data_IF_810795867704
#
_entry.id   IF_810795867704
#
_cell.length_a   1.000
_cell.length_b   1.000
_cell.length_c   1.000
_cell.angle_alpha   90.00
_cell.angle_beta   90.00
_cell.angle_gamma   90.00
#
_symmetry.space_group_name_H-M   'P 1'
#
loop_
_entity.id
_entity.type
_entity.pdbx_description
1 polymer ?
#
# COMPACT_ATOMS: atom_id res chain seq x y z
N UNK A 1 -28.02 15.62 -25.60
CA UNK A 1 -27.01 15.99 -25.50
C UNK A 1 -26.68 15.59 -24.12
N UNK A 2 -25.83 14.82 -23.66
CA UNK A 2 -25.72 13.40 -22.72
C UNK A 2 -24.39 14.39 -21.74
N UNK A 3 -24.78 14.64 -20.79
CA UNK A 3 -22.94 15.47 -20.30
C UNK A 3 -22.50 14.92 -19.21
N UNK A 4 -20.94 14.07 -19.63
CA UNK A 4 -20.47 13.53 -18.39
C UNK A 4 -19.79 14.29 -17.89
N UNK A 5 -19.46 14.33 -16.83
CA UNK A 5 -18.43 15.00 -15.74
C UNK A 5 -17.61 13.60 -14.83
N UNK A 6 -16.31 13.58 -15.52
CA UNK A 6 -15.60 12.76 -15.02
C UNK A 6 -14.56 13.52 -14.02
N UNK A 7 -14.94 12.69 -12.84
CA UNK A 7 -13.94 12.94 -11.60
C UNK A 7 -13.02 12.16 -11.39
N UNK A 8 -11.79 12.43 -10.86
CA UNK A 8 -10.77 11.58 -10.72
C UNK A 8 -10.79 10.70 -9.62
N UNK A 9 -10.91 9.53 -9.84
CA UNK A 9 -11.14 8.71 -8.34
C UNK A 9 -9.10 8.26 -7.71
N UNK A 10 -9.32 7.97 -6.33
CA UNK A 10 -8.35 7.07 -5.80
C UNK A 10 -8.66 6.50 -4.61
N UNK A 11 -9.13 5.67 -4.99
CA UNK A 11 -9.40 4.21 -4.01
C UNK A 11 -10.34 4.02 -2.87
N UNK A 12 -11.69 3.36 -3.44
CA UNK A 12 -12.36 2.09 -2.74
C UNK A 12 -12.81 3.14 -1.39
N UNK A 13 -14.62 3.75 -1.91
CA UNK A 13 -15.42 3.74 -0.85
C UNK A 13 -16.72 3.88 -1.86
N UNK A 14 -17.48 2.81 -1.32
CA UNK A 14 -18.81 1.96 -1.97
C UNK A 14 -19.64 3.93 -2.74
N UNK A 15 -19.28 3.98 -3.78
CA UNK A 15 -20.02 4.98 -4.48
C UNK A 15 -21.68 4.78 -4.59
N UNK A 16 -22.96 5.09 -3.29
CA UNK A 16 -24.05 4.83 -3.98
C UNK A 16 -24.11 6.07 -5.15
N UNK A 17 -23.85 5.73 -6.96
CA UNK A 17 -24.74 6.51 -7.45
C UNK A 17 -25.64 6.30 -7.35
N UNK A 18 -26.54 7.53 -7.08
CA UNK A 18 -28.10 8.04 -7.03
C UNK A 18 -28.29 8.33 -8.58
N UNK A 19 -28.54 7.88 -9.30
CA UNK A 19 -28.75 8.14 -10.94
C UNK A 19 -29.96 9.02 -11.13
N UNK A 20 -29.90 10.55 -10.93
CA UNK A 20 -31.00 11.18 -11.14
C UNK A 20 -31.75 11.38 -12.54
N UNK A 21 -33.10 10.46 -12.47
CA UNK A 21 -33.87 10.20 -13.83
C UNK A 21 -33.85 11.27 -14.76
N UNK A 22 -33.44 11.55 -15.87
CA UNK A 22 -33.91 12.37 -16.94
C UNK A 22 -35.86 13.21 -16.87
N UNK A 23 -35.60 14.18 -17.21
CA UNK A 23 -37.39 14.82 -17.27
C UNK A 23 -38.52 13.66 -17.96
N UNK A 24 -38.03 13.18 -19.09
CA UNK A 24 -38.52 11.92 -20.23
C UNK A 24 -38.85 10.88 -19.15
N UNK A 25 -37.89 10.50 -18.50
CA UNK A 25 -37.98 8.88 -17.67
C UNK A 25 -38.69 9.01 -16.45
N UNK A 26 -39.04 10.75 -15.99
CA UNK A 26 -39.65 10.68 -14.72
C UNK A 26 -41.35 10.96 -15.36
N UNK A 27 -41.37 10.98 -16.83
CA UNK A 27 -42.78 11.51 -17.10
C UNK A 27 -43.23 10.06 -17.72
N UNK A 28 -42.66 9.25 -17.95
CA UNK A 28 -42.99 7.56 -18.33
C UNK A 28 -43.15 7.08 -17.14
N UNK A 29 -43.07 7.71 -15.72
CA UNK A 29 -43.24 6.60 -14.28
C UNK A 29 -44.92 7.41 -13.86
N UNK A 30 -45.48 8.12 -14.53
CA UNK A 30 -46.76 9.28 -13.92
C UNK A 30 -47.74 7.89 -14.36
N UNK A 31 -48.69 7.82 -13.13
CA UNK A 31 -50.01 7.54 -13.17
C UNK A 31 -50.72 7.96 -14.21
N UNK A 32 -51.91 7.33 -14.91
CA UNK A 32 -52.83 8.39 -15.74
C UNK A 32 -53.31 9.43 -14.60
N UNK A 33 -53.50 10.63 -15.30
CA UNK A 33 -54.16 11.78 -15.13
C UNK A 33 -53.19 12.78 -13.87
N UNK A 34 -51.91 11.94 -13.43
CA UNK A 34 -50.71 12.96 -12.97
C UNK A 34 -50.27 13.66 -13.75
N UNK A 35 -50.27 15.43 -13.07
CA UNK A 35 -49.09 16.13 -13.88
C UNK A 35 -48.05 16.54 -12.80
N UNK A 36 -46.91 17.03 -13.40
CA UNK A 36 -45.58 17.28 -12.73
C UNK A 36 -46.18 18.74 -12.32
N UNK A 37 -47.05 19.50 -12.47
CA UNK A 37 -47.32 20.56 -11.51
C UNK A 37 -47.81 20.81 -10.22
N UNK A 38 -48.49 19.08 -10.20
CA UNK A 38 -48.66 18.94 -8.74
C UNK A 38 -47.34 18.68 -7.79
N UNK A 39 -46.57 18.18 -8.01
CA UNK A 39 -44.88 17.92 -7.06
C UNK A 39 -44.32 19.74 -6.98
N UNK A 40 -44.96 20.80 -7.34
CA UNK A 40 -44.41 22.13 -7.33
C UNK A 40 -44.13 21.99 -5.70
N UNK A 41 -44.71 21.54 -4.61
CA UNK A 41 -44.71 22.09 -3.31
C UNK A 41 -43.20 21.35 -2.36
N UNK A 42 -42.35 20.76 -2.99
CA UNK A 42 -40.85 20.81 -2.83
C UNK A 42 -40.01 21.90 -3.13
N UNK A 43 -39.86 22.76 -2.33
CA UNK A 43 -38.66 22.95 -2.14
C UNK A 43 -37.28 22.14 -2.54
N UNK A 44 -37.13 21.97 -4.24
CA UNK A 44 -35.90 21.50 -3.98
C UNK A 44 -34.76 22.35 -3.89
N UNK A 45 -33.99 21.93 -2.74
CA UNK A 45 -33.12 22.87 -2.14
C UNK A 45 -32.15 23.09 -3.11
N UNK A 46 -31.47 24.20 -3.30
CA UNK A 46 -30.69 24.66 -4.59
C UNK A 46 -29.56 23.07 -4.32
N UNK A 47 -29.28 22.83 -5.75
CA UNK A 47 -28.01 22.22 -5.42
C UNK A 47 -27.18 22.75 -5.11
N UNK A 48 -26.26 23.14 -3.87
CA UNK A 48 -25.54 24.00 -3.57
C UNK A 48 -24.35 23.27 -4.01
N UNK A 49 -23.78 23.38 -5.47
CA UNK A 49 -22.30 22.82 -5.66
C UNK A 49 -21.10 22.81 -4.67
N UNK A 50 -21.18 21.59 -4.39
CA UNK A 50 -20.36 21.38 -3.09
C UNK A 50 -19.16 22.55 -3.15
N UNK A 51 -19.17 23.36 -1.81
CA UNK A 51 -18.51 24.31 -1.75
C UNK A 51 -16.89 24.31 -2.17
N UNK A 52 -16.14 25.06 -2.84
CA UNK A 52 -15.13 25.36 -3.35
C UNK A 52 -13.70 24.28 -2.31
N UNK A 53 -13.21 23.29 -2.29
CA UNK A 53 -12.00 22.68 -1.11
C UNK A 53 -11.51 23.89 -1.12
N UNK A 54 -11.01 24.01 1.00
CA UNK A 54 -10.31 25.24 1.00
C UNK A 54 -8.82 24.60 0.71
N UNK A 55 -7.88 26.03 0.79
CA UNK A 55 -6.47 25.26 0.75
C UNK A 55 -5.88 24.39 1.56
N UNK A 56 -6.81 24.87 3.04
CA UNK A 56 -6.29 23.51 4.09
C UNK A 56 -7.13 22.40 3.46
N UNK A 57 -8.00 22.07 3.64
CA UNK A 57 -8.73 20.48 3.19
C UNK A 57 -8.10 19.95 1.91
N UNK A 58 -7.75 20.53 1.05
CA UNK A 58 -6.67 20.26 -0.17
C UNK A 58 -5.37 19.45 0.15
N UNK A 59 -4.95 20.03 1.61
CA UNK A 59 -3.35 19.97 1.71
C UNK A 59 -3.87 18.58 2.64
N UNK A 60 -4.73 18.51 3.59
CA UNK A 60 -4.96 17.16 4.01
C UNK A 60 -5.20 16.24 3.42
N UNK A 61 -6.19 16.86 2.07
CA UNK A 61 -5.74 15.31 1.36
C UNK A 61 -4.81 14.73 0.49
N UNK A 62 -3.96 15.92 -0.05
CA UNK A 62 -2.82 15.50 -0.75
C UNK A 62 -1.64 15.01 0.31
N UNK A 63 -1.95 15.53 1.21
CA UNK A 63 -0.78 14.47 2.38
C UNK A 63 -1.63 13.08 2.74
N UNK A 64 -2.78 12.87 2.60
CA UNK A 64 -3.30 11.14 2.31
C UNK A 64 -2.74 10.72 1.85
N UNK A 65 -2.71 11.21 0.23
CA UNK A 65 -2.37 10.64 -1.06
C UNK A 65 -0.65 10.19 -1.12
N UNK A 66 -0.10 11.17 -0.21
CA UNK A 66 1.47 10.68 -0.50
C UNK A 66 1.20 9.75 0.76
N UNK A 67 0.55 9.58 1.91
CA UNK A 67 0.51 8.34 2.66
C UNK A 67 0.32 6.78 2.30
N UNK A 68 -0.85 6.79 1.24
CA UNK A 68 -1.53 5.82 0.76
C UNK A 68 -0.09 5.86 -0.37
N UNK A 69 0.38 6.66 -1.35
CA UNK A 69 1.31 6.05 -2.00
C UNK A 69 2.29 5.09 -1.91
N UNK A 70 2.87 5.70 -0.45
CA UNK A 70 3.99 5.16 0.36
C UNK A 70 3.01 4.05 0.76
N UNK A 71 2.62 3.66 1.37
CA UNK A 71 2.31 2.21 1.57
C UNK A 71 1.68 1.71 0.61
N UNK A 72 1.50 1.62 -0.86
CA UNK A 72 1.36 1.17 -2.04
C UNK A 72 3.04 0.78 -1.88
N UNK A 73 4.13 1.29 -2.06
CA UNK A 73 5.03 1.48 -2.07
C UNK A 73 5.86 0.40 -1.13
N UNK A 74 5.71 0.35 0.12
CA UNK A 74 6.15 -0.46 1.18
C UNK A 74 5.53 -1.90 0.55
N UNK A 75 4.38 -2.08 0.21
CA UNK A 75 3.61 -3.47 0.02
C UNK A 75 4.48 -3.79 -1.10
N UNK A 76 5.16 -3.41 -1.41
CA UNK A 76 6.37 -4.33 -2.82
C UNK A 76 7.32 -5.09 -1.97
N UNK A 77 7.96 -4.13 -1.10
CA UNK A 77 9.04 -4.85 -0.17
C UNK A 77 8.14 -5.28 1.26
N UNK A 78 7.07 -5.62 1.30
CA UNK A 78 6.44 -6.43 2.37
C UNK A 78 5.77 -7.73 1.78
N UNK A 79 6.87 -8.80 2.37
CA UNK A 79 6.02 -10.01 2.39
C UNK A 79 4.44 -10.35 2.98
N UNK A 80 4.16 -9.23 3.76
CA UNK A 80 3.46 -8.67 4.35
C UNK A 80 1.52 -8.82 4.54
N UNK A 81 0.99 -10.12 3.82
CA UNK A 81 0.10 -10.63 3.53
C UNK A 81 -0.14 -11.05 5.26
N UNK A 82 -1.32 -10.54 6.22
CA UNK A 82 -1.70 -11.18 7.71
C UNK A 82 -1.29 -12.26 7.93
N UNK A 83 0.33 -12.78 8.78
CA UNK A 83 0.18 -14.44 8.81
C UNK A 83 2.07 -14.37 8.25
N UNK A 84 2.81 -13.09 7.19
CA UNK A 84 3.93 -13.60 6.66
C UNK A 84 4.41 -13.00 7.91
N UNK A 85 4.87 -11.87 8.11
CA UNK A 85 4.96 -10.79 8.91
C UNK A 85 5.83 -12.13 10.47
N UNK A 86 5.69 -12.95 11.17
CA UNK A 86 6.13 -13.56 11.86
C UNK A 86 7.01 -14.62 11.08
N UNK A 87 6.58 -15.67 9.92
CA UNK A 87 7.70 -15.89 9.43
C UNK A 87 8.78 -15.07 8.41
N UNK A 88 9.09 -13.77 8.95
CA UNK A 88 10.19 -12.84 8.19
C UNK A 88 10.98 -12.80 9.75
N UNK A 89 10.52 -12.52 11.06
CA UNK A 89 11.19 -12.41 11.94
C UNK A 89 11.59 -13.52 12.50
N UNK A 90 10.92 -14.74 12.31
CA UNK A 90 11.32 -16.54 12.65
C UNK A 90 12.44 -16.94 11.94
N UNK A 91 12.21 -16.28 10.54
CA UNK A 91 13.59 -16.67 9.58
C UNK A 91 15.19 -15.87 10.06
N UNK A 92 14.29 -14.60 10.55
CA UNK A 92 15.59 -13.88 11.25
C UNK A 92 16.64 -14.55 12.37
N UNK A 93 15.62 -14.98 13.10
CA UNK A 93 15.73 -15.53 14.64
C UNK A 93 16.88 -17.00 14.05
N UNK A 94 16.23 -17.87 13.04
CA UNK A 94 17.40 -18.70 12.32
C UNK A 94 18.58 -18.27 11.87
N UNK A 95 18.62 -17.38 11.40
CA UNK A 95 19.85 -16.69 10.69
C UNK A 95 20.07 -16.15 11.81
N UNK A 96 20.15 -15.41 13.03
CA UNK A 96 21.15 -15.16 13.85
C UNK A 96 21.76 -16.49 14.33
N UNK A 97 20.89 -17.13 14.80
CA UNK A 97 21.21 -18.99 15.53
C UNK A 97 22.01 -19.53 14.31
N UNK A 98 22.00 -19.78 13.48
CA UNK A 98 23.39 -20.19 12.70
C UNK A 98 24.30 -19.81 12.05
N UNK A 99 24.67 -18.18 12.64
CA UNK A 99 25.71 -17.11 12.74
C UNK A 99 26.00 -17.48 13.94
N UNK A 100 25.71 -17.78 14.91
CA UNK A 100 26.32 -18.19 16.47
C UNK A 100 26.94 -19.60 15.91
N UNK A 101 26.93 -20.11 15.29
CA UNK A 101 28.10 -21.69 14.80
C UNK A 101 29.30 -21.33 14.23
N UNK A 102 29.79 -20.11 13.95
CA UNK A 102 30.91 -19.86 14.40
C UNK A 102 31.55 -18.48 13.31
N UNK A 103 32.48 -17.63 13.76
CA UNK A 103 32.85 -16.14 13.14
C UNK A 103 32.57 -16.09 11.49
N UNK A 104 33.21 -17.56 11.03
CA UNK A 104 33.17 -17.68 9.24
C UNK A 104 32.46 -18.43 8.54
N UNK A 105 31.88 -18.47 7.31
CA UNK A 105 31.27 -19.37 6.36
C UNK A 105 31.65 -20.65 6.57
N UNK A 106 33.59 -20.90 6.43
CA UNK A 106 33.54 -22.41 6.36
C UNK A 106 33.61 -23.20 8.33
N UNK A 107 33.22 -22.06 9.26
CA UNK A 107 33.44 -23.16 10.64
C UNK A 107 31.91 -23.47 10.64
N UNK A 108 30.97 -22.13 10.06
CA UNK A 108 29.51 -22.87 9.63
C UNK A 108 28.81 -23.77 9.55
N UNK A 109 29.70 -24.09 7.98
CA UNK A 109 29.69 -24.89 7.05
C UNK A 109 30.11 -26.51 7.60
N UNK A 110 31.53 -26.50 8.21
CA UNK A 110 31.41 -27.50 8.85
C UNK A 110 31.04 -27.87 10.27
N UNK A 111 30.06 -27.20 10.79
CA UNK A 111 29.14 -27.71 12.23
C UNK A 111 28.03 -28.26 11.42
N UNK A 112 27.68 -27.24 10.69
CA UNK A 112 26.42 -28.09 9.43
C UNK A 112 26.34 -29.45 9.07
N UNK A 113 27.90 -29.53 8.67
CA UNK A 113 27.92 -31.01 7.76
C UNK A 113 28.34 -32.06 8.96
N UNK A 114 28.42 -31.91 10.49
CA UNK A 114 28.13 -32.72 11.60
C UNK A 114 26.95 -32.87 11.79
N UNK A 115 25.57 -32.06 11.15
CA UNK A 115 24.71 -32.79 11.89
C UNK A 115 24.22 -33.13 10.59
N UNK A 116 23.22 -34.30 10.90
CA UNK A 116 22.17 -35.04 9.86
C UNK A 116 20.86 -33.54 9.39
N UNK A 117 20.50 -34.08 8.42
CA UNK A 117 19.27 -33.18 7.51
C UNK A 117 17.94 -33.34 8.84
N UNK A 118 17.82 -34.32 9.11
CA UNK A 118 16.29 -34.26 10.15
C UNK A 118 16.77 -33.25 11.02
N UNK A 119 18.07 -33.13 11.83
CA UNK A 119 18.68 -32.16 13.11
C UNK A 119 18.97 -30.43 12.72
N UNK A 120 19.41 -30.39 11.61
CA UNK A 120 19.19 -28.91 10.97
C UNK A 120 17.76 -28.75 10.62
N UNK A 121 16.82 -29.84 10.15
CA UNK A 121 15.55 -29.11 10.07
C UNK A 121 15.30 -28.85 11.01
N UNK A 122 15.02 -29.43 12.52
CA UNK A 122 14.81 -29.96 13.62
C UNK A 122 15.09 -28.21 14.49
N UNK A 123 16.60 -28.04 14.14
CA UNK A 123 17.24 -26.49 14.56
C UNK A 123 16.72 -25.48 14.13
N UNK A 124 16.62 -25.08 12.91
CA UNK A 124 16.63 -23.98 12.34
C UNK A 124 15.34 -24.47 10.78
N UNK A 125 13.84 -24.35 11.53
CA UNK A 125 12.88 -24.97 10.33
C UNK A 125 12.66 -23.95 9.49
N UNK A 126 12.56 -22.07 9.39
CA UNK A 126 12.55 -21.57 9.21
C UNK A 126 13.05 -21.15 7.71
N UNK A 127 14.67 -21.42 8.32
CA UNK A 127 15.85 -21.31 7.07
C UNK A 127 16.02 -22.82 6.13
N UNK A 128 15.56 -23.88 7.18
CA UNK A 128 15.37 -25.40 5.99
C UNK A 128 13.79 -25.01 5.12
N UNK A 129 13.36 -24.73 5.49
CA UNK A 129 11.46 -24.50 4.28
C UNK A 129 12.09 -22.97 3.66
N UNK A 130 13.21 -22.31 3.45
CA UNK A 130 13.46 -21.08 2.52
C UNK A 130 14.42 -21.75 1.71
N UNK A 131 15.32 -22.81 2.44
CA UNK A 131 16.67 -23.71 1.56
C UNK A 131 15.76 -24.33 0.44
N UNK A 132 14.74 -25.00 1.18
CA UNK A 132 13.88 -25.92 -0.06
C UNK A 132 13.43 -24.85 -1.34
N UNK A 133 12.20 -24.03 -0.76
CA UNK A 133 11.34 -22.98 -1.37
C UNK A 133 12.48 -22.33 -2.64
N UNK A 134 13.37 -22.09 -2.25
CA UNK A 134 14.44 -21.15 -3.05
C UNK A 134 15.59 -21.84 -3.85
N UNK A 135 15.77 -23.88 -3.40
CA UNK A 135 16.75 -24.32 -4.55
C UNK A 135 17.88 -24.15 -3.75
N UNK A 136 17.81 -23.36 -2.38
CA UNK A 136 19.40 -23.27 -2.45
C UNK A 136 19.88 -25.01 -2.03
N UNK A 137 21.51 -24.87 -1.98
CA UNK A 137 21.90 -25.86 -2.25
C UNK A 137 22.18 -26.48 -0.28
N UNK A 138 22.03 -25.11 0.82
CA UNK A 138 22.89 -25.08 1.89
C UNK A 138 21.98 -24.04 2.76
N UNK A 139 22.18 -24.48 4.29
CA UNK A 139 21.57 -23.45 4.66
C UNK A 139 22.38 -21.91 5.15
N UNK A 140 23.22 -22.37 4.88
CA UNK A 140 24.16 -20.94 4.61
C UNK A 140 24.23 -19.84 3.69
N UNK A 141 23.87 -20.92 1.92
CA UNK A 141 23.59 -20.15 1.00
C UNK A 141 21.57 -19.63 1.21
N UNK A 142 20.42 -20.15 2.37
CA UNK A 142 19.64 -19.87 2.21
C UNK A 142 19.69 -18.59 3.25
N UNK A 143 20.10 -18.71 4.39
CA UNK A 143 21.12 -17.34 5.48
C UNK A 143 21.54 -16.18 4.92
N UNK A 144 22.13 -16.55 3.69
CA UNK A 144 22.98 -15.21 2.96
C UNK A 144 21.78 -14.46 2.23
N UNK A 145 21.21 -15.50 1.13
CA UNK A 145 20.05 -14.95 0.70
C UNK A 145 18.95 -13.82 1.67
N UNK A 146 18.77 -14.45 2.59
CA UNK A 146 17.91 -14.07 3.49
C UNK A 146 18.16 -12.50 4.02
N UNK A 147 19.60 -12.98 4.25
CA UNK A 147 20.12 -11.90 5.10
C UNK A 147 20.00 -10.55 3.85
N UNK A 148 20.05 -10.90 2.82
CA UNK A 148 20.49 -9.94 1.72
C UNK A 148 19.51 -9.31 1.01
N UNK A 149 17.94 -9.92 1.32
CA UNK A 149 16.91 -9.58 1.06
C UNK A 149 16.17 -9.02 2.75
N UNK A 150 17.25 -8.69 3.47
CA UNK A 150 16.87 -8.29 4.45
C UNK A 150 17.22 -6.80 4.50
N UNK A 151 18.62 -6.48 4.10
CA UNK A 151 19.62 -5.47 3.74
C UNK A 151 18.90 -4.99 2.71
N UNK A 152 18.39 -5.07 1.76
CA UNK A 152 17.68 -4.66 0.50
C UNK A 152 16.10 -4.31 0.90
N UNK A 153 15.41 -4.83 1.56
CA UNK A 153 13.96 -4.29 1.94
C UNK A 153 14.33 -3.33 2.97
N UNK A 154 15.52 -3.07 4.00
CA UNK A 154 15.42 -2.23 4.80
C UNK A 154 15.91 -0.84 3.86
N UNK A 155 16.43 -1.07 3.09
CA UNK A 155 17.06 -0.06 2.23
C UNK A 155 15.66 0.76 1.73
N UNK A 156 15.02 0.33 1.19
CA UNK A 156 14.17 0.68 0.53
C UNK A 156 13.08 0.69 1.18
N UNK A 157 13.08 0.52 2.37
CA UNK A 157 12.11 1.07 3.91
C UNK A 157 12.37 1.86 4.12
N UNK A 158 13.29 2.65 4.43
CA UNK A 158 14.42 4.09 4.44
C UNK A 158 13.79 4.91 3.76
N UNK A 159 14.53 4.88 2.13
CA UNK A 159 14.37 5.85 1.12
C UNK A 159 12.69 6.07 0.83
N UNK A 160 11.86 5.25 1.22
CA UNK A 160 10.42 4.84 0.64
C UNK A 160 10.12 6.37 2.09
N UNK A 161 10.79 6.11 3.46
CA UNK A 161 10.08 7.51 4.67
C UNK A 161 10.61 8.32 4.15
N UNK A 162 12.16 8.66 3.91
CA UNK A 162 12.76 10.11 3.53
C UNK A 162 11.58 10.71 1.94
N UNK A 163 11.56 10.23 1.30
CA UNK A 163 10.55 10.70 0.10
C UNK A 163 9.84 11.27 0.97
N UNK A 164 8.83 10.36 1.06
CA UNK A 164 7.30 10.34 2.36
C UNK A 164 7.54 11.67 2.89
N UNK A 165 8.69 11.90 3.78
CA UNK A 165 8.72 12.66 4.81
C UNK A 165 9.03 14.19 3.60
N UNK A 166 10.25 14.35 3.09
CA UNK A 166 10.64 14.96 1.73
C UNK A 166 9.32 15.45 0.93
N UNK A 167 8.40 14.90 0.68
CA UNK A 167 7.04 15.79 0.07
C UNK A 167 6.48 16.10 0.70
N UNK A 168 5.86 15.29 2.12
CA UNK A 168 4.93 16.47 3.51
C UNK A 168 5.66 17.49 3.81
N UNK A 169 6.62 17.65 3.51
CA UNK A 169 7.46 18.51 4.23
C UNK A 169 7.59 19.83 3.06
N UNK A 170 7.53 19.84 2.09
CA UNK A 170 7.66 20.61 0.47
C UNK A 170 5.85 21.08 0.20
N UNK A 171 4.98 19.70 0.38
CA UNK A 171 3.84 20.64 0.47
C UNK A 171 2.97 21.65 2.05
N UNK A 172 3.86 21.45 2.97
CA UNK A 172 3.10 21.95 3.96
C UNK A 172 3.92 23.49 3.42
N UNK A 173 5.14 23.43 2.80
CA UNK A 173 5.72 25.02 2.29
C UNK A 173 5.36 25.76 1.47
N UNK A 174 4.29 25.06 0.45
CA UNK A 174 3.92 25.76 -0.72
C UNK A 174 2.89 26.54 -0.25
N UNK A 175 2.67 27.57 -1.34
CA UNK A 175 1.57 28.09 -0.83
C UNK A 175 0.28 28.31 -1.21
N UNK A 176 0.16 27.97 -2.87
CA UNK A 176 -0.85 27.85 -3.26
C UNK A 176 -1.28 26.25 -3.44
N UNK A 177 -2.53 25.80 -4.43
CA UNK A 177 -2.81 24.85 -4.25
C UNK A 177 -1.62 23.91 -5.24
N UNK A 178 -1.24 24.61 -6.48
CA UNK A 178 -1.18 23.72 -7.66
C UNK A 178 0.76 23.86 -7.15
N UNK A 179 0.96 24.49 -6.56
CA UNK A 179 2.45 24.20 -6.05
C UNK A 179 2.32 23.05 -4.79
N UNK A 180 1.43 23.02 -3.99
CA UNK A 180 1.09 21.38 -3.23
C UNK A 180 0.82 20.21 -3.95
N UNK A 181 0.24 20.48 -5.32
CA UNK A 181 0.18 19.45 -6.10
C UNK A 181 1.32 18.75 -6.37
N UNK A 182 1.87 19.49 -7.17
CA UNK A 182 3.85 19.56 -7.76
C UNK A 182 4.55 18.82 -6.54
N UNK A 183 4.25 19.37 -5.59
CA UNK A 183 5.14 18.92 -4.02
C UNK A 183 4.89 17.35 -3.66
N UNK A 184 3.91 16.96 -4.54
CA UNK A 184 3.18 15.15 -3.66
C UNK A 184 3.37 14.51 -5.32
N UNK A 185 4.20 14.84 -6.25
CA UNK A 185 4.28 14.23 -7.12
C UNK A 185 5.86 13.58 -6.57
N UNK A 186 6.21 11.98 -6.00
CA UNK A 186 7.15 11.67 -6.14
C UNK A 186 7.52 10.80 -6.87
N UNK A 187 8.56 10.08 -7.36
CA UNK A 187 9.16 9.25 -7.93
C UNK A 187 9.19 7.43 -6.95
N UNK A 188 8.37 6.98 -6.79
CA UNK A 188 8.24 5.84 -5.90
C UNK A 188 9.05 4.43 -6.60
N UNK A 189 9.96 4.66 -7.33
CA UNK A 189 10.38 3.93 -8.01
C UNK A 189 11.84 3.46 -7.45
N UNK A 190 11.92 2.28 -7.06
CA UNK A 190 12.85 1.93 -5.85
C UNK A 190 13.34 0.24 -5.88
#
# INVERSE_FOLDING_TARGET
MTSFAIYAAGSASVTRYVRVPTREEAEAQLAPGETLDAVRGIPCPPLDAPAPLTLAEAEQMILGQIDAQAGVARQRWLTIVPGQSDAYREKMADVASISGLGGTTALILAALKALPATEQQARWPFLYAEMQASGAATLVQARDAVTAAAAASRAARAEIERRRRAAKIAVRAAKTLAAKQAAAIVDWKI
#
